data_IF_028707110995
#
_entry.id   IF_028707110995
#
_cell.length_a   1.000
_cell.length_b   1.000
_cell.length_c   1.000
_cell.angle_alpha   90.00
_cell.angle_beta   90.00
_cell.angle_gamma   90.00
#
_symmetry.space_group_name_H-M   'P 1'
#
loop_
_entity.id
_entity.type
_entity.pdbx_description
1 polymer ?
#
# COMPACT_ATOMS: atom_id res chain seq x y z
N UNK A 1 4.26 -5.11 6.77
CA UNK A 1 3.61 -6.10 5.09
C UNK A 1 3.29 -4.61 4.29
N UNK A 2 4.26 -4.96 3.16
CA UNK A 2 4.15 -3.78 1.73
C UNK A 2 3.17 -4.30 1.25
N UNK A 3 2.04 -3.58 0.63
CA UNK A 3 1.13 -4.28 -0.26
C UNK A 3 0.10 -3.26 -0.58
N UNK A 4 -0.53 -3.59 -2.31
CA UNK A 4 -1.46 -2.88 -2.59
C UNK A 4 -2.66 -2.66 -2.39
N UNK A 5 -3.22 -3.89 -1.79
CA UNK A 5 -4.52 -4.38 -1.42
C UNK A 5 -5.18 -3.60 0.02
N UNK A 6 -5.56 -3.00 0.48
CA UNK A 6 -6.47 -2.17 1.38
C UNK A 6 -6.25 -3.72 2.27
N UNK A 7 -7.28 -4.39 2.12
CA UNK A 7 -7.43 -5.68 3.08
C UNK A 7 -6.25 -6.52 3.92
N UNK A 8 -5.13 -6.41 2.81
CA UNK A 8 -4.18 -7.27 3.04
C UNK A 8 -3.79 -6.63 4.41
N UNK A 9 -3.59 -5.48 4.12
CA UNK A 9 -2.85 -4.39 5.07
C UNK A 9 -3.72 -3.91 6.81
N UNK A 10 -5.06 -3.88 6.32
CA UNK A 10 -5.93 -3.95 7.61
C UNK A 10 -5.57 -5.06 8.64
N UNK A 11 -5.58 -6.08 7.78
CA UNK A 11 -5.37 -7.88 8.46
C UNK A 11 -3.98 -7.81 9.02
N UNK A 12 -2.92 -7.46 8.39
CA UNK A 12 -1.56 -7.72 8.85
C UNK A 12 -1.40 -6.73 10.12
N UNK A 13 -2.37 -4.98 10.15
CA UNK A 13 -2.09 -4.33 11.04
C UNK A 13 -2.62 -5.02 12.23
N UNK A 14 -3.83 -5.37 12.29
CA UNK A 14 -4.87 -6.61 13.15
C UNK A 14 -3.72 -7.68 13.32
N UNK A 15 -2.82 -7.84 13.16
CA UNK A 15 -1.89 -8.91 14.13
C UNK A 15 -0.51 -7.92 14.09
N UNK A 16 -0.38 -6.53 14.34
CA UNK A 16 0.87 -6.10 14.91
C UNK A 16 1.60 -5.69 13.99
N UNK A 17 2.01 -5.92 12.75
CA UNK A 17 2.62 -5.62 11.68
C UNK A 17 2.57 -4.01 11.11
N UNK A 18 3.84 -3.45 10.82
CA UNK A 18 3.95 -2.17 10.37
C UNK A 18 3.46 -2.37 8.57
N UNK A 19 2.72 -1.33 8.21
CA UNK A 19 1.71 -1.19 6.99
C UNK A 19 2.28 -0.27 6.09
N UNK A 20 2.65 -0.80 4.99
CA UNK A 20 2.99 0.27 3.79
C UNK A 20 1.78 -0.03 2.46
N UNK A 21 1.46 0.44 2.24
CA UNK A 21 0.56 0.65 1.17
C UNK A 21 1.26 1.07 -0.29
N UNK A 22 1.07 0.64 -1.44
CA UNK A 22 1.90 0.92 -2.79
C UNK A 22 0.84 1.03 -3.69
N UNK A 23 0.90 2.28 -4.46
CA UNK A 23 -0.27 2.42 -5.13
C UNK A 23 0.03 1.58 -6.68
N UNK A 24 -0.84 0.67 -7.20
CA UNK A 24 -1.05 -0.47 -8.27
C UNK A 24 -2.51 0.17 -8.86
N UNK A 25 -2.04 1.54 -9.65
CA UNK A 25 -3.50 2.10 -10.32
C UNK A 25 -3.90 1.34 -11.73
N UNK A 26 -3.35 0.72 -12.05
CA UNK A 26 -3.22 -0.76 -13.66
C UNK A 26 -3.20 -2.10 -13.17
N UNK A 27 -3.44 -2.81 -12.09
CA UNK A 27 -3.04 -4.25 -11.56
C UNK A 27 -4.38 -4.60 -12.21
N UNK A 28 -5.62 -3.82 -12.29
CA UNK A 28 -6.59 -5.08 -12.99
C UNK A 28 -7.31 -3.83 -14.58
N UNK A 29 -5.68 -3.03 -14.94
CA UNK A 29 -6.48 -2.29 -16.25
C UNK A 29 -6.55 -1.10 -15.69
N UNK A 30 -6.95 -0.43 -16.91
CA UNK A 30 -7.29 1.58 -17.11
C UNK A 30 -8.53 1.72 -16.00
N UNK A 31 -9.52 1.07 -16.26
CA UNK A 31 -10.98 1.12 -15.39
C UNK A 31 -11.33 0.55 -13.81
N UNK A 32 -9.67 0.19 -13.07
CA UNK A 32 -9.68 -0.59 -11.66
C UNK A 32 -10.50 0.67 -11.12
N UNK A 33 -10.80 0.06 -9.73
CA UNK A 33 -12.04 0.64 -9.02
C UNK A 33 -11.60 0.50 -7.65
N UNK A 34 -10.81 -0.48 -6.86
CA UNK A 34 -10.64 -1.06 -5.90
C UNK A 34 -8.96 -0.36 -5.88
N UNK A 35 -8.96 -0.62 -4.46
CA UNK A 35 -7.13 -0.11 -3.69
C UNK A 35 -6.26 0.83 -4.74
N UNK A 36 -7.09 1.84 -5.33
CA UNK A 36 -6.77 3.46 -5.89
C UNK A 36 -6.37 3.97 -5.00
N UNK A 37 -6.54 3.95 -3.75
CA UNK A 37 -5.70 4.87 -2.48
C UNK A 37 -5.62 3.86 -1.26
N UNK A 38 -5.19 4.58 -0.37
CA UNK A 38 -4.84 4.41 0.77
C UNK A 38 -6.48 4.35 1.87
N UNK A 39 -7.27 3.43 2.03
CA UNK A 39 -8.41 3.17 2.92
C UNK A 39 -7.84 2.84 4.86
N UNK A 40 -6.43 3.37 5.02
CA UNK A 40 -6.27 2.52 6.54
C UNK A 40 -5.16 3.37 7.01
N UNK A 41 -5.38 3.64 8.06
CA UNK A 41 -3.96 4.73 8.74
C UNK A 41 -2.41 3.55 8.73
N UNK A 42 -1.87 3.56 7.39
CA UNK A 42 -0.98 2.64 7.61
C UNK A 42 0.63 3.45 7.79
N UNK A 43 1.78 2.84 8.21
CA UNK A 43 2.87 3.89 8.43
C UNK A 43 3.60 4.64 7.39
N UNK A 44 3.10 4.08 6.14
CA UNK A 44 3.94 4.64 4.90
C UNK A 44 2.79 4.29 3.90
N UNK A 45 2.54 5.74 2.67
CA UNK A 45 1.92 5.38 1.43
C UNK A 45 2.88 5.81 0.64
N UNK A 46 2.75 4.96 -0.49
CA UNK A 46 4.18 5.22 -1.55
C UNK A 46 3.26 5.12 -2.79
N UNK A 47 3.92 5.88 -4.22
CA UNK A 47 3.41 5.95 -5.31
C UNK A 47 4.04 4.66 -6.50
N UNK A 48 5.15 4.33 -5.25
CA UNK A 48 6.01 2.73 -6.11
C UNK A 48 6.96 2.48 -4.87
N UNK A 49 7.80 1.97 -5.48
CA UNK A 49 9.09 1.05 -4.71
C UNK A 49 9.90 2.03 -4.46
N UNK A 50 10.18 3.12 -5.44
CA UNK A 50 11.31 4.22 -5.39
C UNK A 50 10.99 5.18 -4.56
N UNK A 51 10.03 5.79 -4.58
CA UNK A 51 9.43 6.66 -3.25
C UNK A 51 9.33 5.79 -2.06
N UNK A 52 9.13 4.35 -2.11
CA UNK A 52 8.96 3.54 -1.07
C UNK A 52 10.57 3.91 -0.19
N UNK A 53 11.50 3.61 -0.81
CA UNK A 53 12.79 3.29 -0.38
C UNK A 53 13.21 5.12 -0.02
N UNK A 54 13.13 6.02 -1.21
CA UNK A 54 13.38 7.66 -0.52
C UNK A 54 12.82 7.57 0.73
N UNK A 55 11.38 7.22 1.22
CA UNK A 55 10.55 7.00 3.17
C UNK A 55 11.66 6.43 3.77
N UNK A 56 12.05 5.56 3.42
CA UNK A 56 12.91 4.60 4.45
C UNK A 56 14.15 4.84 4.52
N UNK A 57 14.81 5.40 3.67
CA UNK A 57 15.96 6.18 3.76
C UNK A 57 17.30 4.97 3.20
N UNK A 58 16.53 3.62 2.50
CA UNK A 58 17.25 2.73 2.00
C UNK A 58 17.96 2.19 0.70
#
# INVERSE_FOLDING_TARGET
LVAAHNDDLKAAAQCGFRTVFVERPFEHGPDQKTDRTADGDYDYVARDFVDLALQLRC
#
